data_IF_524611772976
#
_entry.id   IF_524611772976
#
_cell.length_a   1.000
_cell.length_b   1.000
_cell.length_c   1.000
_cell.angle_alpha   90.00
_cell.angle_beta   90.00
_cell.angle_gamma   90.00
#
_symmetry.space_group_name_H-M   'P 1'
#
loop_
_entity.id
_entity.type
_entity.pdbx_description
1 polymer ?
#
# COMPACT_ATOMS: atom_id res chain seq x y z
N UNK A 1 -19.82 43.59 39.79
CA UNK A 1 -20.44 43.52 38.85
C UNK A 1 -21.50 44.03 38.31
N UNK A 2 -21.65 45.60 38.84
CA UNK A 2 -22.41 46.39 38.35
C UNK A 2 -21.74 47.67 36.96
N UNK A 3 -20.16 47.57 37.04
CA UNK A 3 -19.35 48.31 36.17
C UNK A 3 -19.73 47.19 34.51
N UNK A 4 -19.26 45.96 34.33
CA UNK A 4 -19.29 45.69 33.52
C UNK A 4 -20.47 45.75 32.90
N UNK A 5 -21.57 45.66 32.82
CA UNK A 5 -23.02 45.58 32.47
C UNK A 5 -23.39 47.51 32.13
N UNK A 6 -22.79 47.73 32.24
CA UNK A 6 -22.64 49.44 32.30
C UNK A 6 -21.78 49.60 30.94
N UNK A 7 -20.86 49.05 30.85
CA UNK A 7 -19.79 48.86 29.32
C UNK A 7 -20.39 48.15 28.10
N UNK A 8 -21.02 47.17 28.29
CA UNK A 8 -21.87 46.31 27.35
C UNK A 8 -22.07 46.64 26.08
N UNK A 9 -22.21 47.61 26.25
CA UNK A 9 -23.23 48.51 24.72
C UNK A 9 -21.79 49.15 23.80
N UNK A 10 -20.86 49.42 24.73
CA UNK A 10 -19.38 49.48 23.72
C UNK A 10 -18.79 48.60 23.30
N UNK A 11 -18.59 47.48 23.96
CA UNK A 11 -18.41 46.16 23.20
C UNK A 11 -18.85 45.44 22.31
N UNK A 12 -20.06 45.80 22.22
CA UNK A 12 -21.36 45.19 21.24
C UNK A 12 -20.97 45.06 19.87
N UNK A 13 -20.43 46.39 19.02
CA UNK A 13 -20.08 46.13 17.83
C UNK A 13 -18.91 45.77 17.47
N UNK A 14 -17.99 45.28 18.50
CA UNK A 14 -16.61 44.85 18.07
C UNK A 14 -16.65 42.36 18.85
N UNK A 15 -17.59 42.74 19.22
CA UNK A 15 -18.23 41.45 19.44
C UNK A 15 -18.56 40.71 18.30
N UNK A 16 -19.59 41.46 17.58
CA UNK A 16 -20.28 41.39 16.11
C UNK A 16 -19.23 40.79 15.32
N UNK A 17 -18.57 42.05 14.99
CA UNK A 17 -17.38 42.23 14.15
C UNK A 17 -16.18 40.55 14.16
N UNK A 18 -16.15 40.58 15.92
CA UNK A 18 -14.75 39.60 16.14
C UNK A 18 -16.08 37.63 15.16
N UNK A 19 -17.25 38.13 15.92
CA UNK A 19 -17.88 36.70 15.83
C UNK A 19 -17.90 36.64 14.23
N UNK A 20 -18.29 37.50 13.59
CA UNK A 20 -18.66 37.26 11.72
C UNK A 20 -17.20 36.86 11.45
N UNK A 21 -16.05 37.37 11.48
CA UNK A 21 -14.57 37.08 11.38
C UNK A 21 -14.39 35.89 11.44
N UNK A 22 -14.75 34.84 12.86
CA UNK A 22 -14.29 34.08 13.40
C UNK A 22 -15.37 32.89 12.47
N UNK A 23 -16.33 33.33 12.49
CA UNK A 23 -17.84 32.52 11.71
C UNK A 23 -17.16 32.30 10.03
N UNK A 24 -16.78 33.00 9.52
CA UNK A 24 -16.11 32.89 7.88
C UNK A 24 -15.06 32.08 8.27
N UNK A 25 -13.68 32.23 8.74
CA UNK A 25 -12.58 31.22 8.90
C UNK A 25 -13.43 30.59 9.12
N UNK A 26 -13.95 29.81 9.98
CA UNK A 26 -14.06 28.30 10.53
C UNK A 26 -15.39 27.82 9.58
N UNK A 27 -15.68 28.45 8.69
CA UNK A 27 -16.66 28.12 7.57
C UNK A 27 -16.03 27.52 6.46
N UNK A 28 -15.20 28.71 5.96
CA UNK A 28 -14.00 28.38 4.68
C UNK A 28 -13.28 26.83 5.16
N UNK A 29 -12.58 27.03 6.25
CA UNK A 29 -11.74 26.27 6.45
C UNK A 29 -12.74 24.84 6.78
N UNK A 30 -13.88 24.35 7.44
CA UNK A 30 -14.70 23.37 7.20
C UNK A 30 -14.62 22.85 5.89
N UNK A 31 -15.32 23.60 4.45
CA UNK A 31 -15.64 23.95 2.97
C UNK A 31 -14.11 23.50 2.95
N UNK A 32 -12.83 23.59 2.87
CA UNK A 32 -11.72 23.45 2.33
C UNK A 32 -11.44 21.28 2.94
N UNK A 33 -11.85 21.81 3.97
CA UNK A 33 -11.42 20.05 4.44
C UNK A 33 -12.76 19.29 4.10
N UNK A 34 -13.94 19.64 3.83
CA UNK A 34 -14.91 18.55 2.58
C UNK A 34 -14.57 18.58 1.29
N UNK A 35 -13.19 19.89 0.95
CA UNK A 35 -13.33 19.46 -0.78
C UNK A 35 -11.99 18.68 -0.69
N UNK A 36 -11.12 18.61 0.02
CA UNK A 36 -9.91 17.42 0.34
C UNK A 36 -10.96 16.20 0.52
N UNK A 37 -12.00 16.38 0.65
CA UNK A 37 -12.53 14.56 0.92
C UNK A 37 -12.33 14.45 -0.61
N UNK A 38 -13.09 14.99 -1.75
CA UNK A 38 -13.62 14.38 -3.03
C UNK A 38 -12.07 13.88 -3.68
N UNK A 39 -10.70 14.69 -3.01
CA UNK A 39 -9.59 13.65 -3.53
C UNK A 39 -9.16 12.34 -3.02
N UNK A 40 -9.83 11.89 -2.02
CA UNK A 40 -9.36 10.95 -1.13
C UNK A 40 -10.37 9.98 -0.76
N UNK A 41 -10.94 8.97 -1.97
CA UNK A 41 -11.37 8.23 -2.24
C UNK A 41 -10.43 6.79 -1.74
N UNK A 42 -10.01 5.92 -0.97
CA UNK A 42 -9.49 5.13 -0.58
C UNK A 42 -10.28 3.80 -0.82
N UNK A 43 -9.41 3.26 -2.29
CA UNK A 43 -9.89 1.90 -2.40
C UNK A 43 -10.12 0.82 -1.57
N UNK A 44 -10.81 0.33 -0.88
CA UNK A 44 -10.26 -1.17 -0.38
C UNK A 44 -10.67 -2.26 -1.08
N UNK A 45 -9.39 -2.89 -1.52
CA UNK A 45 -9.49 -4.37 -2.04
C UNK A 45 -9.59 -5.20 -1.01
N UNK A 46 -10.78 -5.91 -1.03
CA UNK A 46 -11.18 -6.83 -0.15
C UNK A 46 -11.27 -8.67 -1.40
N UNK A 47 -10.48 -9.24 -0.98
CA UNK A 47 -10.55 -10.94 -1.80
C UNK A 47 -11.18 -11.72 -1.55
N UNK A 48 -12.24 -12.05 -2.22
CA UNK A 48 -13.43 -13.38 -1.85
C UNK A 48 -12.98 -14.83 -3.11
N UNK A 49 -12.39 -15.73 -1.85
CA UNK A 49 -12.23 -16.70 -2.62
C UNK A 49 -13.42 -17.87 -2.59
N UNK A 50 -13.50 -18.03 -4.07
CA UNK A 50 -14.41 -19.25 -4.48
C UNK A 50 -14.16 -20.38 -4.32
N UNK A 51 -14.40 -21.66 -3.71
CA UNK A 51 -13.64 -23.11 -4.59
C UNK A 51 -14.58 -23.52 -5.23
N UNK A 52 -13.66 -23.93 -6.15
CA UNK A 52 -14.39 -24.89 -7.48
C UNK A 52 -13.83 -26.49 -7.67
N UNK A 53 -15.03 -27.15 -8.41
CA UNK A 53 -14.57 -28.76 -8.20
C UNK A 53 -13.97 -28.64 -9.86
N UNK A 54 -12.94 -29.59 -10.41
CA UNK A 54 -12.87 -29.76 -11.68
C UNK A 54 -12.87 -31.23 -12.06
N UNK A 55 -13.64 -31.49 -12.82
CA UNK A 55 -14.10 -33.22 -12.91
C UNK A 55 -13.29 -33.18 -14.19
N UNK A 56 -12.18 -34.00 -14.78
CA UNK A 56 -11.59 -34.06 -15.61
C UNK A 56 -11.45 -35.95 -15.86
N UNK A 57 -12.13 -35.78 -17.24
CA UNK A 57 -12.05 -37.57 -17.92
C UNK A 57 -11.41 -37.07 -18.21
N UNK A 58 -10.13 -38.88 -18.53
CA UNK A 58 -9.05 -38.92 -19.54
C UNK A 58 -9.26 -40.87 -19.92
N UNK A 59 -9.34 -40.72 -21.32
CA UNK A 59 -9.75 -41.66 -22.15
C UNK A 59 -7.75 -42.49 -21.93
N UNK A 60 -8.15 -43.94 -21.99
CA UNK A 60 -6.55 -44.29 -22.13
C UNK A 60 -5.92 -43.96 -23.57
N UNK A 61 -4.25 -43.75 -23.15
CA UNK A 61 -3.87 -42.54 -24.71
C UNK A 61 -2.72 -42.14 -23.41
N UNK A 62 -1.76 -41.71 -24.37
CA UNK A 62 -1.05 -40.97 -24.03
C UNK A 62 -0.69 -39.45 -24.05
N UNK A 63 -0.43 -38.87 -22.63
CA UNK A 63 -0.99 -37.13 -22.47
C UNK A 63 0.63 -36.49 -21.73
N UNK A 64 0.61 -35.39 -22.58
CA UNK A 64 1.49 -34.16 -21.98
C UNK A 64 0.62 -32.94 -21.57
N UNK A 65 1.26 -33.08 -20.14
CA UNK A 65 0.61 -32.24 -19.17
C UNK A 65 1.93 -30.95 -18.64
N UNK A 66 1.44 -29.65 -19.38
CA UNK A 66 2.09 -28.60 -19.08
C UNK A 66 1.69 -27.72 -17.52
N UNK A 67 2.35 -27.69 -16.21
CA UNK A 67 1.95 -27.33 -15.07
C UNK A 67 2.87 -26.01 -14.87
N UNK A 68 2.49 -25.15 -14.29
CA UNK A 68 3.53 -23.86 -13.97
C UNK A 68 3.63 -24.42 -12.56
N UNK A 69 5.03 -24.25 -11.68
CA UNK A 69 5.41 -24.64 -10.53
C UNK A 69 6.12 -23.37 -10.01
N UNK A 70 5.70 -23.14 -8.97
CA UNK A 70 5.85 -22.27 -7.63
C UNK A 70 7.35 -22.95 -7.17
N UNK A 71 8.56 -22.39 -6.94
CA UNK A 71 9.38 -22.20 -5.88
C UNK A 71 9.72 -21.13 -4.82
N UNK A 72 9.86 -21.57 -4.18
CA UNK A 72 10.50 -20.58 -2.42
C UNK A 72 12.02 -20.79 -2.39
N UNK A 73 12.47 -19.31 -2.94
CA UNK A 73 14.16 -19.23 -2.43
C UNK A 73 14.35 -19.17 -1.51
N UNK A 74 13.63 -17.86 -0.96
CA UNK A 74 13.87 -17.11 0.46
C UNK A 74 12.37 -17.16 1.10
N UNK A 75 11.66 -17.18 1.99
CA UNK A 75 10.92 -16.65 2.64
C UNK A 75 11.18 -16.01 4.22
N UNK A 76 11.64 -14.75 4.73
CA UNK A 76 12.30 -14.57 6.16
C UNK A 76 11.11 -13.22 6.48
N UNK A 77 10.95 -13.84 8.19
CA UNK A 77 9.95 -12.51 8.34
C UNK A 77 11.10 -12.24 9.82
N UNK A 78 10.79 -10.84 10.04
CA UNK A 78 11.43 -10.23 11.72
C UNK A 78 12.50 -9.95 11.05
N UNK A 79 13.06 -9.51 10.45
CA UNK A 79 14.47 -9.33 9.80
C UNK A 79 14.96 -7.97 10.37
N UNK A 80 15.72 -7.96 11.52
CA UNK A 80 16.50 -6.43 11.93
C UNK A 80 17.75 -6.92 11.82
N UNK A 81 18.54 -5.99 11.11
CA UNK A 81 19.57 -5.79 9.95
C UNK A 81 20.08 -6.52 9.00
N UNK A 82 20.89 -6.84 8.21
CA UNK A 82 21.41 -7.34 7.11
C UNK A 82 20.97 -8.96 7.17
N UNK A 83 20.32 -9.01 6.19
CA UNK A 83 19.49 -10.21 6.09
C UNK A 83 20.83 -11.05 4.76
N UNK A 84 21.88 -12.01 4.97
CA UNK A 84 22.47 -12.75 3.61
C UNK A 84 22.30 -14.20 3.92
N UNK A 85 21.37 -14.51 2.64
CA UNK A 85 20.66 -15.97 2.31
C UNK A 85 21.49 -16.55 1.22
N UNK A 86 21.81 -18.03 1.43
CA UNK A 86 22.28 -18.59 -0.25
C UNK A 86 21.08 -19.76 -0.04
N UNK A 87 20.65 -19.89 -1.69
CA UNK A 87 19.89 -20.84 -1.87
C UNK A 87 20.37 -21.38 -3.06
N UNK A 88 19.92 -22.61 -3.60
CA UNK A 88 20.16 -23.46 -4.60
C UNK A 88 19.09 -22.90 -5.30
N UNK A 89 18.82 -23.53 -7.03
CA UNK A 89 17.05 -22.96 -7.54
C UNK A 89 16.65 -24.64 -7.92
N UNK A 90 16.09 -25.45 -7.20
CA UNK A 90 15.78 -26.74 -7.59
C UNK A 90 14.89 -27.27 -8.88
N UNK A 91 15.89 -27.10 -9.99
CA UNK A 91 15.29 -27.47 -10.93
C UNK A 91 15.54 -28.86 -11.63
N UNK A 92 14.09 -29.38 -11.59
CA UNK A 92 13.93 -30.88 -11.65
C UNK A 92 14.22 -31.00 -13.68
N UNK A 93 14.45 -32.38 -13.76
CA UNK A 93 14.73 -32.61 -15.33
C UNK A 93 13.78 -32.28 -16.38
N UNK A 94 12.06 -32.29 -16.17
CA UNK A 94 11.61 -32.00 -16.91
C UNK A 94 10.84 -30.27 -16.78
N UNK A 95 11.75 -29.61 -15.93
CA UNK A 95 11.18 -28.61 -15.70
C UNK A 95 11.90 -26.95 -16.74
N UNK A 96 11.58 -26.17 -17.26
CA UNK A 96 11.81 -25.03 -17.62
C UNK A 96 11.83 -23.52 -16.70
N UNK A 97 13.02 -23.42 -16.10
CA UNK A 97 12.94 -21.98 -15.35
C UNK A 97 12.46 -20.54 -16.30
N UNK A 98 11.57 -20.28 -15.45
CA UNK A 98 11.31 -18.75 -16.03
C UNK A 98 12.37 -17.98 -15.50
N UNK A 99 12.96 -17.46 -16.44
CA UNK A 99 14.23 -16.45 -15.80
C UNK A 99 14.12 -15.52 -15.14
N UNK A 100 12.82 -15.18 -14.29
CA UNK A 100 12.43 -14.13 -13.56
C UNK A 100 12.42 -14.73 -12.32
N UNK A 101 12.51 -13.68 -11.00
CA UNK A 101 12.45 -14.26 -9.91
C UNK A 101 11.47 -12.94 -9.35
N UNK A 102 10.33 -13.20 -8.79
CA UNK A 102 9.58 -12.58 -8.05
C UNK A 102 9.99 -12.52 -6.57
N UNK A 103 9.79 -11.07 -6.54
CA UNK A 103 10.37 -10.64 -4.97
C UNK A 103 8.54 -9.68 -4.62
N UNK A 104 8.79 -10.27 -3.20
CA UNK A 104 7.74 -9.43 -2.07
C UNK A 104 8.38 -9.23 -0.86
N UNK A 105 8.62 -7.97 -0.22
CA UNK A 105 9.46 -7.54 0.12
C UNK A 105 8.05 -6.17 0.88
N UNK A 106 8.22 -6.65 2.44
CA UNK A 106 7.25 -6.18 3.34
C UNK A 106 8.12 -4.85 4.51
N UNK A 107 8.34 -3.39 4.47
CA UNK A 107 9.42 -3.13 5.68
C UNK A 107 8.42 -2.04 6.13
N UNK A 108 8.81 -1.49 7.50
CA UNK A 108 8.49 -0.57 8.10
C UNK A 108 9.63 0.34 8.47
N UNK A 109 9.55 1.72 8.69
CA UNK A 109 10.57 2.44 8.65
C UNK A 109 9.45 3.99 9.78
N UNK A 110 10.45 4.54 10.64
CA UNK A 110 9.98 5.64 11.37
C UNK A 110 10.12 6.80 10.68
N UNK A 111 10.61 6.93 9.37
CA UNK A 111 10.82 8.03 8.30
C UNK A 111 10.70 8.17 6.80
N UNK A 112 10.76 9.10 6.20
CA UNK A 112 10.68 9.25 4.44
C UNK A 112 11.86 8.69 3.49
N UNK A 113 11.80 7.62 2.74
CA UNK A 113 13.18 7.30 2.02
C UNK A 113 13.23 6.12 1.60
N UNK A 114 14.15 5.53 1.10
CA UNK A 114 14.69 4.10 0.51
C UNK A 114 14.73 3.53 1.75
N UNK A 115 14.18 2.44 1.78
CA UNK A 115 14.38 1.46 3.35
C UNK A 115 15.30 0.58 3.33
N UNK A 116 15.24 -0.10 2.23
CA UNK A 116 16.20 -0.99 1.72
C UNK A 116 16.80 -1.43 0.83
N UNK A 117 18.05 -1.85 1.09
CA UNK A 117 18.86 -2.30 -0.28
C UNK A 117 18.69 -3.74 -0.35
N UNK A 118 18.63 -3.75 -1.92
CA UNK A 118 18.35 -5.59 -2.33
C UNK A 118 19.74 -5.96 -3.31
N UNK A 119 20.45 -6.48 -2.95
CA UNK A 119 21.37 -7.27 -3.85
C UNK A 119 21.20 -8.58 -4.11
N UNK A 120 20.91 -9.47 -5.36
CA UNK A 120 21.36 -10.08 -5.79
C UNK A 120 22.69 -10.86 -6.38
N UNK A 121 23.01 -11.83 -5.85
CA UNK A 121 24.30 -12.15 -6.57
C UNK A 121 24.10 -13.80 -7.51
N UNK A 122 24.63 -14.20 -8.28
CA UNK A 122 24.67 -15.52 -9.00
C UNK A 122 25.49 -15.66 -9.06
N UNK A 123 26.39 -17.44 -8.76
CA UNK A 123 27.64 -18.06 -8.69
C UNK A 123 27.23 -19.19 -9.13
N UNK A 124 28.51 -19.42 -9.93
CA UNK A 124 29.39 -20.49 -10.82
C UNK A 124 30.75 -21.26 -10.61
N UNK A 125 30.66 -21.99 -9.38
CA UNK A 125 31.52 -22.30 -8.49
C UNK A 125 31.59 -21.31 -7.63
N UNK A 126 32.98 -20.69 -7.56
CA UNK A 126 33.60 -19.49 -7.04
C UNK A 126 33.66 -18.30 -6.76
N UNK A 127 32.83 -17.90 -8.47
CA UNK A 127 33.37 -16.64 -9.18
C UNK A 127 31.26 -16.10 -8.97
N UNK A 128 31.55 -14.95 -8.43
CA UNK A 128 30.21 -14.54 -8.15
C UNK A 128 29.57 -13.44 -9.21
N UNK A 129 28.43 -13.69 -9.73
CA UNK A 129 27.99 -12.50 -10.38
C UNK A 129 26.84 -11.75 -9.96
N UNK A 130 26.93 -10.10 -9.55
CA UNK A 130 25.88 -9.46 -9.35
C UNK A 130 24.99 -9.46 -10.69
N UNK A 131 23.85 -9.82 -10.12
CA UNK A 131 22.29 -10.25 -11.12
C UNK A 131 21.64 -8.98 -11.13
N UNK A 132 21.15 -8.10 -9.83
CA UNK A 132 20.38 -7.30 -9.49
C UNK A 132 21.18 -6.33 -7.92
N UNK A 133 21.16 -5.02 -8.16
CA UNK A 133 21.01 -4.69 -7.18
C UNK A 133 20.02 -3.25 -6.80
N UNK A 134 19.48 -2.87 -6.26
CA UNK A 134 18.74 -1.60 -5.99
C UNK A 134 18.57 -1.27 -4.49
N UNK A 135 17.90 -0.15 -4.21
CA UNK A 135 18.01 0.85 -3.22
C UNK A 135 16.23 0.69 -3.57
N UNK A 136 15.69 -0.12 -2.35
CA UNK A 136 13.96 -0.16 -2.49
C UNK A 136 13.10 1.16 -1.77
N UNK A 137 12.45 2.16 -2.74
CA UNK A 137 11.83 2.97 -2.12
C UNK A 137 10.50 3.58 -2.74
N UNK A 138 9.99 4.20 -2.60
CA UNK A 138 8.89 4.73 -3.27
C UNK A 138 9.18 5.22 -4.71
N UNK A 139 7.72 4.23 -5.55
CA UNK A 139 8.47 4.25 -7.34
C UNK A 139 8.84 2.82 -7.99
N UNK A 140 8.80 3.29 -9.28
CA UNK A 140 9.06 2.09 -10.15
C UNK A 140 10.75 1.92 -10.29
N UNK A 141 11.26 0.89 -10.18
CA UNK A 141 12.67 0.41 -10.17
C UNK A 141 13.27 -0.16 -11.55
N UNK A 142 14.14 1.28 -11.99
CA UNK A 142 14.49 1.55 -13.19
C UNK A 142 15.26 0.08 -14.37
N UNK A 143 14.86 -0.69 -15.27
CA UNK A 143 15.02 -2.10 -15.94
C UNK A 143 14.60 -3.21 -14.61
N UNK A 144 13.19 -2.98 -14.26
CA UNK A 144 12.73 -4.10 -13.63
C UNK A 144 11.41 -4.18 -13.61
N UNK A 145 10.47 -4.81 -13.08
CA UNK A 145 8.85 -4.60 -12.94
C UNK A 145 8.58 -4.56 -11.35
N UNK A 146 9.82 -4.49 -10.61
CA UNK A 146 9.52 -4.18 -9.01
C UNK A 146 8.97 -2.85 -8.99
N UNK A 147 8.03 -2.55 -8.30
CA UNK A 147 7.11 -1.26 -7.67
C UNK A 147 7.00 -1.62 -6.53
N UNK A 148 7.54 -0.18 -5.90
CA UNK A 148 6.92 -0.08 -4.57
C UNK A 148 6.09 0.66 -4.32
N UNK A 149 5.30 0.87 -3.22
CA UNK A 149 4.64 1.36 -1.97
C UNK A 149 4.43 1.76 -1.38
N UNK A 150 4.67 3.16 -0.56
CA UNK A 150 4.46 3.26 0.64
C UNK A 150 3.31 3.57 0.78
N UNK A 151 2.98 3.31 2.67
CA UNK A 151 1.99 3.56 3.08
C UNK A 151 2.11 4.05 3.83
N UNK A 152 1.57 5.86 4.49
CA UNK A 152 1.52 6.18 6.12
C UNK A 152 0.12 5.28 6.83
N UNK A 153 0.60 4.51 7.75
CA UNK A 153 -0.20 4.18 9.10
C UNK A 153 -0.15 5.48 9.98
N UNK A 154 -1.45 5.45 10.38
CA UNK A 154 -1.89 6.45 11.27
C UNK A 154 -0.51 6.26 12.78
N UNK A 155 0.60 7.28 12.78
CA UNK A 155 1.52 6.83 13.69
C UNK A 155 2.83 6.82 13.55
N UNK A 156 3.45 8.10 12.81
CA UNK A 156 4.97 8.32 12.53
C UNK A 156 6.03 6.78 11.84
N UNK A 157 5.01 6.10 11.09
CA UNK A 157 5.60 4.51 10.78
C UNK A 157 5.05 4.64 9.11
N UNK A 158 5.82 4.46 8.51
CA UNK A 158 5.91 4.61 7.17
C UNK A 158 6.09 3.11 6.65
N UNK A 159 5.14 2.50 5.91
CA UNK A 159 5.12 0.83 5.40
C UNK A 159 5.53 1.00 4.06
N UNK A 160 6.50 -0.23 3.44
CA UNK A 160 7.14 -0.11 2.34
C UNK A 160 6.58 -1.59 1.69
N UNK A 161 5.90 -1.29 0.73
CA UNK A 161 5.10 -2.54 0.04
C UNK A 161 6.32 -2.72 -1.27
N UNK A 162 6.97 -3.76 -1.66
CA UNK A 162 7.66 -3.79 -2.68
C UNK A 162 7.14 -5.02 -3.45
N UNK A 163 6.77 -4.92 -4.52
CA UNK A 163 6.10 -6.58 -5.42
C UNK A 163 6.43 -6.68 -6.61
N UNK A 164 6.61 -7.50 -7.71
CA UNK A 164 7.36 -7.26 -8.43
C UNK A 164 8.19 -8.77 -9.23
N UNK A 165 8.98 -8.44 -10.16
CA UNK A 165 10.15 -9.57 -10.64
C UNK A 165 11.04 -8.52 -11.04
N UNK A 166 12.54 -9.13 -10.91
CA UNK A 166 14.04 -9.36 -11.65
C UNK A 166 13.92 -10.22 -12.46
N UNK A 167 14.91 -10.07 -13.72
CA UNK A 167 15.00 -11.03 -14.41
C UNK A 167 16.69 -10.26 -14.42
N UNK A 168 17.63 -11.42 -14.52
CA UNK A 168 19.61 -11.52 -15.00
C UNK A 168 19.62 -10.61 -16.00
N UNK A 169 20.35 -9.41 -16.61
CA UNK A 169 20.50 -9.14 -17.90
C UNK A 169 20.45 -10.03 -19.21
N UNK A 170 20.55 -9.56 -19.98
CA UNK A 170 20.63 -10.57 -21.33
C UNK A 170 22.20 -10.68 -21.13
N UNK A 171 23.24 -9.84 -21.18
CA UNK A 171 24.36 -10.29 -21.03
C UNK A 171 24.86 -11.23 -19.75
N UNK A 172 24.08 -11.67 -19.09
CA UNK A 172 24.54 -12.86 -17.59
C UNK A 172 24.22 -14.08 -18.20
N UNK A 173 24.41 -15.20 -17.84
CA UNK A 173 24.04 -16.40 -17.47
C UNK A 173 22.58 -16.48 -17.84
N UNK A 174 22.00 -17.16 -17.64
CA UNK A 174 20.52 -17.57 -17.62
C UNK A 174 20.03 -18.57 -15.89
N UNK A 175 19.19 -18.48 -15.46
CA UNK A 175 18.83 -18.09 -14.03
C UNK A 175 19.39 -20.04 -13.58
N UNK A 176 18.86 -20.71 -14.45
CA UNK A 176 19.62 -22.34 -13.93
C UNK A 176 20.69 -22.57 -13.97
N UNK A 177 21.79 -21.71 -15.07
CA UNK A 177 23.27 -21.65 -14.89
C UNK A 177 23.89 -21.44 -13.94
N UNK A 178 22.95 -21.05 -12.50
CA UNK A 178 24.27 -20.96 -11.56
C UNK A 178 23.56 -21.85 -10.75
N UNK A 179 24.76 -21.81 -9.45
CA UNK A 179 24.80 -23.36 -8.84
C UNK A 179 23.80 -22.43 -7.85
N UNK A 180 23.98 -21.73 -7.54
CA UNK A 180 22.98 -20.56 -6.01
C UNK A 180 23.14 -19.53 -6.37
N UNK A 181 22.72 -18.95 -5.59
CA UNK A 181 21.65 -17.45 -5.89
C UNK A 181 21.80 -16.84 -4.28
N UNK A 182 22.46 -15.84 -3.92
CA UNK A 182 22.73 -15.01 -2.79
C UNK A 182 22.29 -14.00 -2.82
N UNK A 183 21.18 -13.75 -1.84
CA UNK A 183 20.25 -12.95 -1.60
C UNK A 183 21.10 -11.73 -0.63
N UNK A 184 21.18 -10.80 -0.41
CA UNK A 184 21.52 -9.92 0.87
C UNK A 184 20.22 -8.50 0.42
N UNK A 185 19.90 -8.95 1.70
CA UNK A 185 18.88 -7.38 2.06
C UNK A 185 19.46 -6.48 3.42
N UNK A 186 19.55 -5.30 3.06
CA UNK A 186 20.48 -4.84 4.08
C UNK A 186 19.04 -3.61 4.48
N UNK A 187 18.30 -3.54 5.63
CA UNK A 187 18.30 -2.08 5.69
C UNK A 187 19.35 -0.48 5.83
N UNK A 188 18.37 0.31 5.49
CA UNK A 188 19.53 1.78 4.93
C UNK A 188 19.51 2.56 6.39
N UNK A 189 17.66 2.34 7.16
CA UNK A 189 18.07 3.18 8.48
C UNK A 189 18.33 1.68 10.01
N UNK A 190 18.43 2.00 10.65
CA UNK A 190 18.51 1.32 11.89
C UNK A 190 17.33 0.88 12.58
N UNK A 191 16.49 1.81 12.28
CA UNK A 191 14.73 2.00 12.23
C UNK A 191 14.08 1.28 11.84
N UNK A 192 14.93 0.29 10.28
CA UNK A 192 14.12 0.12 9.16
C UNK A 192 13.94 -0.98 10.02
N UNK A 193 12.86 -2.38 10.20
CA UNK A 193 12.31 -3.65 10.06
C UNK A 193 11.82 -4.12 9.04
N UNK A 194 12.71 -5.48 8.63
CA UNK A 194 12.11 -5.92 7.32
C UNK A 194 11.34 -7.05 7.19
N UNK A 195 9.73 -6.64 7.74
CA UNK A 195 9.00 -7.87 8.45
C UNK A 195 8.85 -8.62 7.73
N UNK A 196 8.70 -9.12 6.35
CA UNK A 196 8.77 -9.98 5.22
C UNK A 196 9.52 -9.66 4.27
N UNK A 197 10.18 -10.65 3.82
CA UNK A 197 10.89 -10.59 2.40
C UNK A 197 10.92 -12.36 2.17
N UNK A 198 10.46 -12.29 0.97
CA UNK A 198 9.73 -13.76 -0.03
C UNK A 198 10.45 -13.59 -1.57
N UNK A 199 10.96 -14.26 -1.84
CA UNK A 199 11.89 -14.54 -2.98
C UNK A 199 11.86 -15.90 -4.07
N UNK A 200 10.80 -15.70 -5.02
CA UNK A 200 10.07 -16.68 -5.84
C UNK A 200 10.64 -17.02 -7.37
N UNK A 201 11.25 -18.88 -7.87
CA UNK A 201 10.93 -18.14 -8.97
C UNK A 201 10.18 -19.43 -9.28
N UNK A 202 9.63 -19.33 -10.52
CA UNK A 202 8.43 -20.18 -11.52
C UNK A 202 9.05 -20.57 -12.19
N UNK A 203 8.70 -22.14 -12.65
CA UNK A 203 9.30 -22.76 -13.67
C UNK A 203 7.94 -23.70 -14.21
N UNK A 204 8.02 -24.05 -15.98
CA UNK A 204 7.26 -24.65 -16.59
C UNK A 204 7.86 -25.77 -16.74
N UNK A 205 6.82 -26.88 -16.29
CA UNK A 205 7.19 -27.87 -16.02
C UNK A 205 6.27 -29.18 -17.05
N UNK A 206 6.90 -30.18 -18.19
CA UNK A 206 6.17 -30.91 -18.80
C UNK A 206 6.38 -32.31 -18.68
N UNK A 207 5.11 -32.75 -18.04
CA UNK A 207 5.26 -33.93 -17.10
C UNK A 207 4.26 -35.19 -18.65
N UNK A 208 5.20 -35.80 -19.36
CA UNK A 208 4.70 -36.74 -19.88
C UNK A 208 4.15 -38.23 -19.82
N UNK A 209 3.05 -38.61 -19.74
CA UNK A 209 2.43 -39.74 -19.12
C UNK A 209 1.45 -41.03 -19.68
N UNK A 210 1.22 -41.94 -19.98
CA UNK A 210 0.49 -42.89 -19.91
C UNK A 210 -0.36 -43.65 -19.15
N UNK A 211 -1.61 -43.18 -19.64
CA UNK A 211 -3.05 -43.41 -19.41
C UNK A 211 -3.72 -44.79 -19.78
N UNK A 212 -3.23 -45.64 -18.66
CA UNK A 212 -3.82 -47.43 -19.36
C UNK A 212 -5.35 -47.58 -19.36
N UNK A 213 -6.17 -46.63 -18.87
CA UNK A 213 -8.00 -47.23 -18.03
C UNK A 213 -7.98 -45.61 -18.29
N UNK A 214 -9.61 -45.75 -18.41
CA UNK A 214 -9.81 -44.26 -18.32
C UNK A 214 -10.19 -43.69 -16.68
N UNK A 215 -9.53 -42.70 -16.44
CA UNK A 215 -9.26 -41.80 -15.48
C UNK A 215 -10.15 -40.56 -14.89
N UNK A 216 -11.16 -40.61 -14.40
CA UNK A 216 -11.51 -39.57 -13.25
C UNK A 216 -10.68 -38.66 -12.65
N UNK A 217 -9.90 -37.99 -12.68
CA UNK A 217 -9.40 -36.64 -11.82
C UNK A 217 -10.10 -35.77 -11.54
N UNK A 218 -10.50 -35.81 -10.26
CA UNK A 218 -10.92 -34.76 -9.25
C UNK A 218 -9.67 -33.47 -8.72
N UNK A 219 -9.85 -32.40 -9.15
CA UNK A 219 -9.29 -31.60 -8.82
C UNK A 219 -9.94 -30.62 -8.25
N UNK A 220 -9.65 -29.72 -6.87
CA UNK A 220 -10.13 -28.96 -6.33
C UNK A 220 -9.21 -27.64 -6.75
N UNK A 221 -10.12 -26.38 -6.75
CA UNK A 221 -9.30 -25.04 -6.84
C UNK A 221 -9.87 -24.17 -6.17
N UNK A 222 -9.21 -22.64 -6.31
CA UNK A 222 -9.60 -21.10 -5.74
C UNK A 222 -9.61 -20.60 -6.92
N UNK A 223 -10.67 -19.88 -7.45
CA UNK A 223 -11.08 -18.53 -7.76
C UNK A 223 -10.88 -17.40 -6.79
N UNK A 224 -9.81 -16.19 -6.57
CA UNK A 224 -9.82 -15.46 -6.24
C UNK A 224 -10.10 -14.11 -7.15
N UNK A 225 -11.30 -13.32 -6.45
CA UNK A 225 -12.08 -12.05 -7.17
C UNK A 225 -11.64 -10.91 -6.55
N UNK A 226 -11.00 -10.02 -6.81
CA UNK A 226 -10.66 -8.60 -6.30
C UNK A 226 -11.79 -7.92 -6.40
N UNK A 227 -12.17 -7.13 -4.92
CA UNK A 227 -13.44 -6.54 -5.34
C UNK A 227 -12.87 -5.52 -4.39
N UNK A 228 -13.06 -4.31 -5.40
CA UNK A 228 -12.64 -3.06 -4.96
C UNK A 228 -13.72 -2.08 -4.34
N UNK A 229 -13.60 -2.03 -3.82
CA UNK A 229 -14.87 -1.27 -2.50
C UNK A 229 -14.15 0.12 -2.02
N UNK A 230 -14.81 1.05 -2.86
CA UNK A 230 -14.78 2.50 -2.18
C UNK A 230 -15.20 2.80 -0.87
N UNK A 231 -14.00 3.15 0.36
CA UNK A 231 -14.40 3.43 1.18
C UNK A 231 -13.93 5.00 1.41
N UNK A 232 -15.18 5.63 1.71
CA UNK A 232 -15.24 7.30 1.83
C UNK A 232 -14.82 7.19 3.59
N UNK A 233 -14.27 7.67 4.08
CA UNK A 233 -13.48 8.10 5.09
C UNK A 233 -14.53 9.05 5.87
N UNK A 234 -15.56 8.75 6.44
CA UNK A 234 -16.77 9.98 6.72
C UNK A 234 -16.61 10.29 7.76
N UNK A 235 -15.15 10.30 8.85
CA UNK A 235 -14.78 11.60 10.19
C UNK A 235 -14.17 12.20 9.64
N UNK A 236 -13.52 12.87 8.33
CA UNK A 236 -13.36 13.90 7.95
C UNK A 236 -14.59 14.44 7.51
N UNK A 237 -15.24 13.82 6.38
CA UNK A 237 -16.68 14.61 6.34
C UNK A 237 -17.42 15.33 7.40
N UNK A 238 -17.35 14.46 8.44
CA UNK A 238 -18.14 14.74 9.45
C UNK A 238 -17.35 15.72 10.34
N UNK A 239 -16.33 16.44 10.78
CA UNK A 239 -15.84 17.35 10.74
C UNK A 239 -15.36 18.60 10.03
N UNK A 240 -15.25 18.28 8.87
CA UNK A 240 -15.49 19.85 7.76
C UNK A 240 -16.55 20.13 7.61
N UNK A 241 -17.84 19.66 7.75
CA UNK A 241 -19.40 19.76 8.44
C UNK A 241 -19.23 20.44 9.49
N UNK A 242 -19.25 19.79 10.22
CA UNK A 242 -19.50 20.58 11.80
C UNK A 242 -18.85 21.67 11.63
N UNK A 243 -17.67 22.39 10.99
CA UNK A 243 -17.07 23.13 11.14
C UNK A 243 -17.60 24.46 10.21
N UNK A 244 -18.16 24.19 9.37
CA UNK A 244 -19.14 24.69 8.34
C UNK A 244 -21.05 25.27 9.29
N UNK A 245 -21.36 24.53 9.89
CA UNK A 245 -22.15 24.44 10.66
C UNK A 245 -22.13 25.65 11.91
N UNK A 246 -20.92 25.50 12.37
CA UNK A 246 -20.71 25.93 13.68
C UNK A 246 -20.27 27.63 13.11
N UNK A 247 -19.15 27.33 12.29
CA UNK A 247 -19.17 28.46 11.41
C UNK A 247 -20.53 29.80 10.86
N UNK A 248 -21.41 28.91 10.35
CA UNK A 248 -23.06 29.68 10.23
C UNK A 248 -23.22 30.37 11.19
N UNK A 249 -23.44 29.19 12.21
CA UNK A 249 -23.97 29.77 13.35
C UNK A 249 -23.43 30.85 14.26
N UNK A 250 -22.01 31.43 14.20
CA UNK A 250 -21.40 32.66 14.67
C UNK A 250 -21.44 33.20 13.60
N UNK A 251 -21.68 32.92 12.24
CA UNK A 251 -22.02 34.35 10.93
C UNK A 251 -23.42 34.98 11.84
N UNK A 252 -24.44 34.05 11.93
CA UNK A 252 -25.81 34.17 12.27
C UNK A 252 -25.84 35.29 13.90
N UNK A 253 -25.08 34.91 14.16
CA UNK A 253 -25.12 35.32 16.01
C UNK A 253 -24.42 37.05 15.78
N UNK A 254 -23.20 37.21 14.78
CA UNK A 254 -22.95 38.73 14.80
C UNK A 254 -23.59 39.29 13.61
N UNK A 255 -24.17 38.80 13.54
CA UNK A 255 -25.49 39.74 11.74
C UNK A 255 -26.45 40.17 12.94
N UNK A 256 -26.84 39.10 13.93
CA UNK A 256 -28.08 39.16 14.82
C UNK A 256 -27.52 40.64 15.93
N UNK A 257 -26.65 40.13 16.35
CA UNK A 257 -26.51 41.08 17.86
C UNK A 257 -25.19 42.38 17.03
N UNK A 258 -25.43 42.90 15.69
CA UNK A 258 -25.28 43.63 14.81
C UNK A 258 -26.76 44.63 14.92
N UNK A 259 -27.36 43.94 14.17
CA UNK A 259 -28.98 44.36 14.24
C UNK A 259 -29.19 44.93 15.57
N UNK A 260 -29.44 44.30 16.41
CA UNK A 260 -29.55 44.51 17.76
C UNK A 260 -28.57 45.83 18.28
N UNK A 261 -28.01 45.80 18.13
CA UNK A 261 -27.27 47.37 18.65
C UNK A 261 -27.65 48.53 17.77
N UNK A 262 -27.74 48.22 16.43
CA UNK A 262 -28.28 49.20 15.82
C UNK A 262 -29.92 49.36 15.80
N UNK A 263 -30.69 48.54 16.59
CA UNK A 263 -31.91 48.88 17.06
C UNK A 263 -31.90 49.36 18.54
N UNK A 264 -30.78 49.22 19.34
CA UNK A 264 -30.80 49.55 20.86
C UNK A 264 -30.51 51.51 20.50
N UNK A 265 -29.70 51.60 19.37
CA UNK A 265 -29.18 53.09 18.74
C UNK A 265 -30.38 53.91 18.56
N UNK A 266 -31.36 53.28 17.70
CA UNK A 266 -32.18 54.02 17.13
C UNK A 266 -33.48 54.47 17.94
N UNK A 267 -33.76 53.70 18.83
CA UNK A 267 -34.28 53.71 20.01
C UNK A 267 -33.76 54.45 21.25
N UNK A 268 -32.87 55.59 21.13
CA UNK A 268 -32.30 56.07 21.81
C UNK A 268 -32.35 55.52 23.67
N UNK A 269 -31.89 54.15 23.67
CA UNK A 269 -31.87 53.53 24.89
C UNK A 269 -30.22 53.62 25.24
N UNK A 270 -29.65 54.24 24.34
CA UNK A 270 -27.78 54.70 24.53
C UNK A 270 -27.58 56.07 23.44
#
# INVERSE_FOLDING_TARGET
MKSLLTRLPEYLPYLSVLLLLVGVALSTSGLLVVHDIDSWVSYGATTITIPYYRFIVREPGNYTEIESKEYILVNESGITGTLTTKTTIPVEENCTLTDRVSILLLATNGGFGPLVSLTVKGYIGENSTELFKSWLGEGVIPGTTITCTTSEEVGEKAVLLCKGAFQPPLSKPRLHEYEYLEFIVEPISQDTIVERFVARATATCTYTYEVKYPELRVGSGNMSYAITTQVVHYSRLVSGLTLVVVGVFLMLGGVFTLVLNSYLKLKGKY
#
